data_IF_956048388446
#
_entry.id   IF_956048388446
#
_cell.length_a   1.000
_cell.length_b   1.000
_cell.length_c   1.000
_cell.angle_alpha   90.00
_cell.angle_beta   90.00
_cell.angle_gamma   90.00
#
_symmetry.space_group_name_H-M   'P 1'
#
loop_
_entity.id
_entity.type
_entity.pdbx_description
1 polymer ?
#
# COMPACT_ATOMS: atom_id res chain seq x y z
N UNK A 1 -33.47 12.07 1.64
CA UNK A 1 -31.58 12.29 1.37
C UNK A 1 -31.33 10.96 0.64
N UNK A 2 -31.55 10.04 -0.52
CA UNK A 2 -31.00 9.05 -0.62
C UNK A 2 -29.38 8.75 -0.63
N UNK A 3 -29.36 7.88 0.31
CA UNK A 3 -27.80 7.55 0.56
C UNK A 3 -27.51 6.18 -0.47
N UNK A 4 -27.93 6.21 -1.70
CA UNK A 4 -27.89 4.53 -2.33
C UNK A 4 -26.44 4.70 -2.80
N UNK A 5 -25.88 3.95 -2.55
CA UNK A 5 -24.36 3.57 -2.91
C UNK A 5 -24.43 2.73 -3.92
N UNK A 6 -23.86 2.95 -5.35
CA UNK A 6 -23.61 2.31 -6.29
C UNK A 6 -24.41 2.69 -7.85
N UNK A 7 -25.52 3.60 -7.48
CA UNK A 7 -26.25 3.60 -9.01
C UNK A 7 -26.06 4.71 -9.40
N UNK A 8 -24.61 5.47 -9.32
CA UNK A 8 -23.71 6.37 -10.65
C UNK A 8 -22.71 5.70 -10.82
N UNK A 9 -22.95 4.92 -12.20
CA UNK A 9 -21.59 4.79 -12.65
C UNK A 9 -21.06 6.25 -13.41
N UNK A 10 -19.52 6.67 -12.98
CA UNK A 10 -19.22 8.13 -13.20
C UNK A 10 -18.67 8.02 -14.56
N UNK A 11 -19.11 8.69 -15.70
CA UNK A 11 -18.66 7.92 -16.82
C UNK A 11 -17.47 9.13 -17.20
N UNK A 12 -17.09 10.21 -16.31
CA UNK A 12 -15.66 11.06 -16.07
C UNK A 12 -15.03 10.17 -15.27
N UNK A 13 -13.56 10.65 -15.06
CA UNK A 13 -12.83 9.92 -14.41
C UNK A 13 -12.63 10.91 -12.83
N UNK A 14 -11.52 10.84 -12.55
CA UNK A 14 -10.94 11.36 -11.00
C UNK A 14 -10.83 13.19 -11.91
N UNK A 15 -11.37 14.49 -10.92
CA UNK A 15 -11.06 15.95 -11.93
C UNK A 15 -10.19 16.02 -11.58
N UNK A 16 -8.97 15.62 -10.40
CA UNK A 16 -7.86 15.94 -9.93
C UNK A 16 -7.29 14.73 -9.82
N UNK A 17 -6.39 14.36 -11.06
CA UNK A 17 -5.40 13.49 -11.19
C UNK A 17 -4.25 13.72 -9.95
N UNK A 18 -3.69 13.04 -9.36
CA UNK A 18 -2.41 12.48 -9.17
C UNK A 18 -1.40 13.03 -10.20
N UNK A 19 -0.42 13.92 -10.02
CA UNK A 19 1.13 14.01 -10.70
C UNK A 19 2.17 13.39 -10.55
N UNK A 20 2.07 12.58 -9.20
CA UNK A 20 3.06 12.26 -8.84
C UNK A 20 2.24 10.94 -8.23
N UNK A 21 3.14 9.42 -8.18
CA UNK A 21 2.67 8.40 -7.14
C UNK A 21 3.49 8.38 -6.15
N UNK A 22 2.15 7.98 -4.68
CA UNK A 22 2.88 7.67 -3.84
C UNK A 22 4.53 7.20 -3.55
N UNK A 23 5.19 7.49 -2.90
CA UNK A 23 6.22 6.97 -2.50
C UNK A 23 6.69 7.02 -1.25
N UNK A 24 6.72 5.77 -0.16
CA UNK A 24 6.93 5.90 0.92
C UNK A 24 8.59 6.62 1.34
N UNK A 25 9.31 6.61 0.70
CA UNK A 25 10.74 7.22 0.80
C UNK A 25 10.97 8.09 0.51
N UNK A 26 9.43 9.36 0.24
CA UNK A 26 9.94 10.79 -0.13
C UNK A 26 10.49 11.69 0.03
N UNK A 27 10.18 11.54 1.49
CA UNK A 27 10.78 12.94 2.36
C UNK A 27 12.23 12.36 3.78
N UNK A 28 12.72 11.03 2.77
CA UNK A 28 13.61 9.92 3.50
C UNK A 28 12.91 8.93 3.95
N UNK A 29 13.84 7.77 3.77
CA UNK A 29 13.44 6.97 4.67
C UNK A 29 13.71 6.31 6.34
N UNK A 30 12.86 6.01 6.93
CA UNK A 30 12.97 5.84 8.06
C UNK A 30 14.05 4.23 8.26
N UNK A 31 14.47 3.71 9.36
CA UNK A 31 15.55 2.79 8.57
C UNK A 31 14.29 1.93 8.92
N UNK A 32 12.98 1.55 9.25
CA UNK A 32 12.12 0.53 9.20
C UNK A 32 11.96 1.09 7.79
N UNK A 33 11.49 2.11 7.43
CA UNK A 33 11.12 2.09 5.98
C UNK A 33 12.22 1.09 4.78
N UNK A 34 13.64 1.48 5.35
CA UNK A 34 14.24 0.55 4.64
C UNK A 34 14.09 -0.74 4.98
N UNK A 35 14.29 -0.90 5.70
CA UNK A 35 14.19 -2.70 6.22
C UNK A 35 13.09 -3.44 5.63
N UNK A 36 11.76 -2.59 5.45
CA UNK A 36 10.78 -3.08 4.70
C UNK A 36 10.92 -3.10 3.68
N UNK A 37 11.58 -1.88 2.75
CA UNK A 37 11.70 -2.07 1.22
C UNK A 37 12.95 -2.88 0.85
N UNK A 38 13.88 -3.63 1.69
CA UNK A 38 14.52 -4.52 1.41
C UNK A 38 14.61 -5.79 1.47
N UNK A 39 13.19 -5.91 2.17
CA UNK A 39 12.58 -7.68 2.17
C UNK A 39 12.60 -8.15 0.94
N UNK A 40 12.82 -8.93 0.62
CA UNK A 40 12.44 -10.27 -0.53
C UNK A 40 11.26 -11.14 -0.02
N UNK A 41 10.28 -11.11 -0.75
CA UNK A 41 9.06 -11.60 0.19
C UNK A 41 8.80 -13.10 -1.13
N UNK A 42 9.69 -13.99 -0.99
CA UNK A 42 9.97 -15.88 -1.57
C UNK A 42 8.92 -16.62 -0.91
N UNK A 43 8.76 -17.66 -1.58
CA UNK A 43 7.81 -18.54 -1.03
C UNK A 43 6.44 -18.43 -0.56
N UNK A 44 6.13 -17.50 -0.97
CA UNK A 44 4.29 -16.85 -0.67
C UNK A 44 3.75 -16.85 -2.21
N UNK A 45 2.21 -17.02 -2.36
CA UNK A 45 1.59 -17.05 -3.48
C UNK A 45 1.22 -15.50 -4.24
N UNK A 46 1.09 -15.27 -5.03
CA UNK A 46 1.10 -14.15 -6.01
C UNK A 46 0.03 -13.26 -5.16
N UNK A 47 -1.08 -13.72 -4.93
CA UNK A 47 -1.70 -12.44 -3.86
C UNK A 47 -1.42 -12.48 -2.58
N UNK A 48 -0.79 -13.33 -1.69
CA UNK A 48 0.13 -12.76 -0.36
C UNK A 48 1.04 -12.22 -0.69
N UNK A 49 2.02 -11.87 -2.05
CA UNK A 49 2.90 -11.29 -2.38
C UNK A 49 2.50 -9.80 -2.60
N UNK A 50 1.31 -9.93 -3.10
CA UNK A 50 0.97 -8.68 -3.72
C UNK A 50 0.37 -7.51 -2.38
N UNK A 51 -0.33 -8.22 -1.61
CA UNK A 51 -0.57 -7.97 -0.26
C UNK A 51 0.46 -7.01 0.59
N UNK A 52 1.35 -7.94 0.81
CA UNK A 52 2.35 -7.56 1.49
C UNK A 52 3.36 -6.25 0.62
N UNK A 53 3.25 -6.56 -0.42
CA UNK A 53 4.40 -5.60 -1.20
C UNK A 53 3.41 -3.87 -1.22
N UNK A 54 2.30 -3.77 -1.64
CA UNK A 54 1.47 -3.03 -1.10
C UNK A 54 1.40 -2.37 -0.24
N UNK A 55 1.04 -3.22 1.01
CA UNK A 55 1.65 -2.46 2.60
C UNK A 55 2.84 -1.80 2.45
N UNK A 56 4.03 -2.33 2.15
CA UNK A 56 5.22 -1.95 2.36
C UNK A 56 5.27 -0.03 1.35
N UNK A 57 4.75 -0.49 0.36
CA UNK A 57 4.42 0.95 -0.69
C UNK A 57 3.83 1.63 -0.44
N UNK A 58 2.61 1.69 1.00
CA UNK A 58 2.06 2.57 1.46
C UNK A 58 2.31 2.83 2.86
N UNK A 59 3.18 2.13 3.14
CA UNK A 59 3.48 2.59 4.38
C UNK A 59 2.61 2.05 5.93
N UNK A 60 1.75 1.25 5.32
CA UNK A 60 0.69 -0.05 6.25
C UNK A 60 1.55 -1.06 7.08
N UNK A 61 2.73 -1.38 6.15
CA UNK A 61 3.59 -2.81 6.92
C UNK A 61 3.59 -2.62 8.42
N UNK A 62 3.15 -3.19 8.94
CA UNK A 62 3.98 -3.00 10.70
C UNK A 62 4.73 -4.61 10.93
N UNK A 63 6.26 -4.05 11.38
CA UNK A 63 6.98 -5.35 11.88
C UNK A 63 6.41 -5.93 12.76
N UNK A 64 6.46 -7.74 12.99
CA UNK A 64 6.34 -7.76 14.77
C UNK A 64 7.10 -7.18 15.51
N UNK A 65 6.68 -6.91 16.47
CA UNK A 65 7.61 -6.54 17.63
C UNK A 65 8.30 -7.92 18.54
N UNK A 66 7.75 -9.06 18.59
CA UNK A 66 7.78 -10.20 19.13
C UNK A 66 7.95 -11.59 17.90
N UNK A 67 8.50 -12.13 18.03
CA UNK A 67 8.98 -13.80 17.70
C UNK A 67 7.61 -14.27 17.83
N UNK A 68 6.70 -14.63 17.28
CA UNK A 68 5.94 -16.11 17.59
C UNK A 68 6.35 -17.21 17.37
N UNK A 69 6.82 -17.02 19.34
CA UNK A 69 6.77 -18.23 19.84
C UNK A 69 5.84 -19.70 19.69
#
# INVERSE_FOLDING_TARGET
MSSQKGNASRSRGQKHQNTTAYKNDKYGASVQVKIANSKVHDGLCQRCKEVIEWKVKYNKYKSLSQPRT
#
